data_IF_543078635863
#
_entry.id   IF_543078635863
#
_cell.length_a   1.000
_cell.length_b   1.000
_cell.length_c   1.000
_cell.angle_alpha   90.00
_cell.angle_beta   90.00
_cell.angle_gamma   90.00
#
_symmetry.space_group_name_H-M   'P 1'
#
loop_
_entity.id
_entity.type
_entity.pdbx_description
1 polymer ?
#
# COMPACT_ATOMS: atom_id res chain seq x y z
N UNK A 1 -34.07 8.99 -12.49
CA UNK A 1 -33.03 8.50 -11.69
C UNK A 1 -32.16 8.40 -12.94
N UNK A 2 -30.76 9.26 -12.32
CA UNK A 2 -29.31 9.13 -13.07
C UNK A 2 -29.00 8.05 -13.66
N UNK A 3 -28.36 8.37 -14.83
CA UNK A 3 -27.75 7.11 -15.68
C UNK A 3 -26.52 6.77 -15.14
N UNK A 4 -26.11 5.64 -14.92
CA UNK A 4 -24.41 5.33 -14.39
C UNK A 4 -24.08 5.46 -15.38
N UNK A 5 -23.00 7.05 -15.49
CA UNK A 5 -21.97 7.24 -16.57
C UNK A 5 -20.98 6.05 -16.49
N UNK A 6 -21.25 5.07 -16.19
CA UNK A 6 -19.59 4.16 -15.31
C UNK A 6 -19.89 3.24 -16.18
N UNK A 7 -18.45 3.15 -16.07
CA UNK A 7 -17.97 1.63 -17.05
C UNK A 7 -17.93 0.40 -16.16
N UNK A 8 -18.78 -0.48 -16.54
CA UNK A 8 -19.19 -1.92 -16.06
C UNK A 8 -17.32 -2.72 -15.90
N UNK A 9 -16.86 -2.93 -14.55
CA UNK A 9 -15.44 -3.61 -15.07
C UNK A 9 -15.33 -4.73 -14.96
N UNK A 10 -16.08 -5.63 -13.65
CA UNK A 10 -15.95 -7.00 -13.12
C UNK A 10 -16.78 -7.40 -12.33
N UNK A 11 -17.21 -8.30 -12.34
CA UNK A 11 -18.34 -8.87 -11.05
C UNK A 11 -17.02 -9.83 -10.17
N UNK A 12 -17.30 -9.33 -8.70
CA UNK A 12 -16.05 -10.22 -7.38
C UNK A 12 -17.50 -10.50 -6.42
N UNK A 13 -16.69 -11.18 -5.36
CA UNK A 13 -17.92 -11.75 -4.40
C UNK A 13 -17.39 -10.44 -2.89
N UNK A 14 -18.59 -10.58 -2.61
CA UNK A 14 -17.92 -9.64 -1.03
C UNK A 14 -17.81 -10.57 -0.12
N UNK A 15 -17.47 -11.20 -0.13
CA UNK A 15 -17.09 -12.50 1.10
C UNK A 15 -15.70 -13.65 0.85
N UNK A 16 -15.17 -13.65 -0.30
CA UNK A 16 -13.88 -14.01 -0.88
C UNK A 16 -12.87 -12.74 -0.51
N UNK A 17 -11.90 -13.53 -0.30
CA UNK A 17 -10.23 -13.17 0.12
C UNK A 17 -9.39 -12.03 -0.53
N UNK A 18 -10.41 -11.23 -1.04
CA UNK A 18 -9.65 -10.32 -2.49
C UNK A 18 -10.18 -8.80 -2.30
N UNK A 19 -10.68 -8.38 -0.64
CA UNK A 19 -11.68 -7.09 -0.39
C UNK A 19 -10.40 -6.27 -0.70
N UNK A 20 -9.08 -6.09 -0.30
CA UNK A 20 -8.94 -5.13 -0.73
C UNK A 20 -8.92 -4.49 -1.89
N UNK A 21 -8.84 -5.25 -3.39
CA UNK A 21 -9.30 -4.86 -4.47
C UNK A 21 -10.47 -4.03 -4.42
N UNK A 22 -11.33 -4.08 -3.60
CA UNK A 22 -12.45 -3.39 -3.34
C UNK A 22 -12.48 -2.12 -2.77
N UNK A 23 -11.46 -1.83 -2.01
CA UNK A 23 -11.29 -0.47 -1.58
C UNK A 23 -11.06 0.53 -2.26
N UNK A 24 -12.02 1.60 -1.91
CA UNK A 24 -12.21 2.66 -2.62
C UNK A 24 -12.93 2.52 -3.72
N UNK A 25 -14.14 1.21 -4.10
CA UNK A 25 -14.43 1.01 -5.20
C UNK A 25 -15.68 0.79 -5.37
N UNK A 26 -16.59 1.58 -6.11
CA UNK A 26 -17.84 1.79 -6.29
C UNK A 26 -18.73 0.23 -6.38
N UNK A 27 -19.52 0.06 -5.46
CA UNK A 27 -20.34 -1.44 -6.24
C UNK A 27 -21.49 -1.08 -6.67
N UNK A 28 -22.04 -2.05 -7.52
CA UNK A 28 -23.27 -2.36 -7.56
C UNK A 28 -23.66 -3.75 -7.20
N UNK A 29 -24.75 -3.57 -6.28
CA UNK A 29 -24.86 -5.08 -5.06
C UNK A 29 -26.64 -5.32 -5.74
N UNK A 30 -26.38 -6.70 -6.03
CA UNK A 30 -27.64 -7.29 -6.48
C UNK A 30 -28.44 -7.31 -5.03
N UNK A 31 -29.77 -7.17 -5.42
CA UNK A 31 -30.49 -7.21 -3.98
C UNK A 31 -30.98 -8.90 -4.04
N UNK A 32 -30.63 -9.06 -2.46
CA UNK A 32 -31.12 -10.12 -1.76
C UNK A 32 -31.62 -9.85 -0.49
N UNK A 33 -32.93 -10.92 -0.23
CA UNK A 33 -33.75 -10.77 0.74
C UNK A 33 -32.88 -10.84 1.84
N UNK A 34 -31.58 -11.45 2.01
CA UNK A 34 -31.04 -11.94 3.20
C UNK A 34 -30.29 -10.00 4.07
N UNK A 35 -30.18 -9.83 2.88
CA UNK A 35 -29.44 -8.20 2.93
C UNK A 35 -30.46 -7.37 3.76
N UNK A 36 -31.33 -6.98 3.67
CA UNK A 36 -32.61 -6.28 4.46
C UNK A 36 -33.25 -7.11 5.74
N UNK A 37 -32.53 -8.55 5.64
CA UNK A 37 -33.12 -9.31 7.26
C UNK A 37 -31.45 -9.39 8.45
N UNK A 38 -30.76 -7.91 8.01
CA UNK A 38 -29.72 -7.84 8.64
C UNK A 38 -29.50 -6.84 9.14
N UNK A 39 -29.67 -7.23 11.02
CA UNK A 39 -29.27 -5.93 11.77
C UNK A 39 -28.59 -4.53 11.64
N UNK A 40 -29.07 -3.33 11.54
CA UNK A 40 -29.03 -1.86 11.03
C UNK A 40 -29.24 -1.90 9.61
N UNK A 41 -29.60 -3.38 8.57
CA UNK A 41 -30.26 -2.81 7.48
C UNK A 41 -31.61 -3.22 6.79
N UNK A 42 -32.95 -2.80 7.54
CA UNK A 42 -34.18 -3.11 7.90
C UNK A 42 -34.42 -1.62 7.24
N UNK A 43 -33.63 -0.96 7.35
CA UNK A 43 -33.99 1.01 7.00
C UNK A 43 -33.86 1.32 5.36
N UNK A 44 -32.58 0.01 4.77
CA UNK A 44 -32.21 0.08 3.55
C UNK A 44 -33.97 0.06 2.34
N UNK A 45 -34.21 1.07 1.81
CA UNK A 45 -35.34 1.07 0.88
C UNK A 45 -35.41 -0.27 -0.29
N UNK A 46 -36.94 -1.19 0.10
CA UNK A 46 -36.91 -2.45 -1.13
C UNK A 46 -36.44 -1.75 -2.42
N UNK A 47 -35.74 -2.87 -2.96
CA UNK A 47 -35.51 -2.57 -4.76
C UNK A 47 -35.25 -4.08 -5.33
N UNK A 48 -35.64 -3.87 -6.22
CA UNK A 48 -36.17 -4.61 -6.82
C UNK A 48 -34.52 -5.23 -8.30
N UNK A 49 -33.98 -4.01 -8.25
CA UNK A 49 -32.66 -3.98 -8.94
C UNK A 49 -31.32 -3.57 -8.47
N UNK A 50 -31.57 -3.26 -7.33
CA UNK A 50 -30.21 -3.84 -6.70
C UNK A 50 -29.95 -2.36 -5.81
N UNK A 51 -28.47 -2.14 -4.93
CA UNK A 51 -27.72 -1.09 -4.58
C UNK A 51 -26.54 -0.32 -5.07
N UNK A 52 -26.32 1.09 -4.91
CA UNK A 52 -25.13 1.02 -5.11
C UNK A 52 -24.59 1.74 -3.77
N UNK A 53 -23.42 0.75 -4.11
CA UNK A 53 -22.12 0.81 -2.88
C UNK A 53 -20.91 1.43 -2.65
N UNK A 54 -20.22 1.97 -1.81
CA UNK A 54 -19.09 2.33 -2.44
C UNK A 54 -18.21 1.29 -1.08
N UNK A 55 -17.45 0.73 -1.30
CA UNK A 55 -16.44 -0.08 -0.55
C UNK A 55 -15.20 0.69 -0.06
N UNK A 56 -14.97 0.85 1.26
CA UNK A 56 -13.75 1.21 1.73
C UNK A 56 -12.89 0.70 3.36
N UNK A 57 -11.87 0.66 3.35
CA UNK A 57 -10.90 0.32 4.63
C UNK A 57 -10.85 1.29 5.21
N UNK A 58 -11.96 1.20 6.65
CA UNK A 58 -11.83 1.86 7.96
C UNK A 58 -12.02 0.71 9.13
N UNK A 59 -10.37 0.26 9.67
CA UNK A 59 -10.37 -0.43 10.53
C UNK A 59 -10.85 -2.27 10.15
N UNK A 60 -11.77 -1.71 9.64
CA UNK A 60 -12.47 -3.33 8.98
C UNK A 60 -12.67 -2.53 7.42
N UNK A 61 -13.43 -3.78 6.42
CA UNK A 61 -13.86 -3.54 5.45
C UNK A 61 -15.05 -3.17 5.44
N UNK A 62 -15.69 -1.98 4.61
CA UNK A 62 -17.01 -1.69 5.18
C UNK A 62 -17.47 -1.28 3.77
N UNK A 63 -18.68 -1.35 3.64
CA UNK A 63 -19.72 -0.91 2.96
C UNK A 63 -20.68 -0.14 2.67
N UNK A 64 -20.65 1.43 2.40
CA UNK A 64 -21.53 2.37 2.32
C UNK A 64 -22.75 2.60 1.23
N UNK A 65 -23.88 2.05 1.62
CA UNK A 65 -25.02 2.17 0.62
C UNK A 65 -25.53 3.52 0.43
N UNK A 66 -25.24 3.91 -1.22
CA UNK A 66 -25.33 5.47 -0.98
C UNK A 66 -26.90 6.00 -2.20
N UNK A 67 -27.16 4.43 -2.28
CA UNK A 67 -28.74 4.82 -3.14
C UNK A 67 -29.25 3.36 -3.68
N UNK A 68 -30.22 3.57 -4.39
CA UNK A 68 -30.56 2.37 -5.32
C UNK A 68 -30.10 2.16 -6.56
N UNK A 69 -30.03 0.99 -7.28
CA UNK A 69 -29.35 0.87 -8.44
C UNK A 69 -30.66 0.10 -9.56
N UNK A 70 -30.57 0.61 -10.59
CA UNK A 70 -31.08 0.21 -11.94
C UNK A 70 -29.82 -0.93 -12.38
N UNK A 71 -30.20 -2.36 -12.63
CA UNK A 71 -29.18 -2.82 -13.11
C UNK A 71 -29.30 -2.84 -15.09
N UNK A 72 -30.57 -3.41 -14.83
CA UNK A 72 -31.05 -3.12 -16.33
C UNK A 72 -30.48 -2.19 -17.52
N UNK A 73 -31.16 -0.91 -16.55
CA UNK A 73 -31.36 0.47 -17.36
C UNK A 73 -29.44 1.01 -17.46
N UNK A 74 -28.91 0.18 -16.24
CA UNK A 74 -27.56 1.01 -15.47
C UNK A 74 -28.17 2.94 -15.41
N UNK A 75 -28.83 2.46 -14.48
CA UNK A 75 -29.13 4.06 -13.55
C UNK A 75 -29.08 4.14 -11.82
N UNK A 76 -28.70 5.13 -11.24
CA UNK A 76 -29.09 5.20 -9.93
C UNK A 76 -30.23 5.90 -9.19
N UNK A 77 -30.05 6.21 -7.98
CA UNK A 77 -30.76 7.24 -7.37
C UNK A 77 -30.50 7.15 -6.02
N UNK A 78 -29.43 8.67 -5.13
CA UNK A 78 -29.00 8.56 -4.19
C UNK A 78 -30.19 8.56 -2.87
N UNK A 79 -29.93 8.00 -2.27
CA UNK A 79 -30.97 8.18 -0.93
C UNK A 79 -31.13 9.90 -0.48
N UNK A 80 -32.36 10.28 0.34
CA UNK A 80 -31.78 11.37 0.36
C UNK A 80 -31.13 11.53 1.82
N UNK A 81 -30.67 12.74 2.04
CA UNK A 81 -29.79 13.44 2.80
C UNK A 81 -30.19 12.38 4.39
N UNK A 82 -28.85 12.72 4.73
CA UNK A 82 -28.84 11.77 6.59
C UNK A 82 -28.70 10.09 6.10
N UNK A 83 -29.40 9.69 5.45
CA UNK A 83 -29.64 8.32 4.78
C UNK A 83 -28.51 6.78 4.90
N UNK A 84 -27.34 7.64 4.38
CA UNK A 84 -25.94 6.53 4.46
C UNK A 84 -25.75 5.44 5.12
N UNK A 85 -26.40 4.29 4.99
CA UNK A 85 -26.11 3.07 5.68
C UNK A 85 -24.76 2.37 5.23
N UNK A 86 -24.30 2.19 6.52
CA UNK A 86 -23.07 1.52 6.62
C UNK A 86 -23.01 0.68 7.06
N UNK A 87 -22.77 -0.79 6.56
CA UNK A 87 -22.60 -2.20 6.87
C UNK A 87 -20.68 -2.82 7.10
N UNK A 88 -20.46 -3.25 8.06
CA UNK A 88 -19.07 -3.87 7.97
C UNK A 88 -19.71 -5.25 6.88
N UNK A 89 -18.47 -5.30 6.47
CA UNK A 89 -18.26 -6.28 4.78
C UNK A 89 -18.56 -7.46 5.73
N UNK A 90 -18.05 -8.03 6.58
CA UNK A 90 -18.16 -9.18 7.17
C UNK A 90 -19.96 -9.79 7.85
N UNK A 91 -20.49 -9.01 7.46
CA UNK A 91 -22.10 -8.81 8.58
C UNK A 91 -22.59 -9.24 7.28
N UNK A 92 -22.30 -8.69 6.18
CA UNK A 92 -23.26 -9.01 4.83
C UNK A 92 -22.87 -10.28 4.18
N UNK A 93 -24.40 -10.93 3.55
CA UNK A 93 -24.49 -12.50 2.98
C UNK A 93 -23.62 -12.61 2.21
N UNK A 94 -22.94 -13.50 1.78
CA UNK A 94 -21.76 -14.21 0.38
C UNK A 94 -22.54 -12.99 -0.73
N UNK A 95 -22.41 -12.12 -1.74
CA UNK A 95 -22.67 -11.80 -2.85
C UNK A 95 -22.08 -11.34 -3.70
N UNK A 96 -22.97 -11.47 -4.80
CA UNK A 96 -22.03 -11.61 -6.07
C UNK A 96 -22.07 -9.55 -6.44
N UNK A 97 -21.05 -8.91 -6.29
CA UNK A 97 -20.98 -7.74 -6.39
C UNK A 97 -20.17 -7.06 -8.13
N UNK A 98 -20.78 -6.03 -8.46
CA UNK A 98 -19.92 -5.62 -9.74
C UNK A 98 -19.48 -4.03 -9.49
N UNK A 99 -18.19 -4.36 -9.40
CA UNK A 99 -17.12 -3.40 -9.63
C UNK A 99 -18.16 -2.29 -11.06
N UNK A 100 -18.05 -0.85 -10.03
CA UNK A 100 -18.29 0.47 -11.16
C UNK A 100 -17.16 1.37 -11.23
N UNK A 101 -16.78 1.66 -12.16
CA UNK A 101 -15.75 2.46 -12.83
C UNK A 101 -16.65 4.17 -12.01
N UNK A 102 -16.01 4.94 -11.38
CA UNK A 102 -17.28 6.05 -10.33
C UNK A 102 -17.18 7.03 -12.13
N UNK A 103 -18.27 7.44 -11.98
CA UNK A 103 -18.42 9.08 -12.98
C UNK A 103 -17.98 10.21 -11.97
N UNK A 104 -17.53 11.47 -12.33
CA UNK A 104 -17.12 12.69 -11.93
C UNK A 104 -18.38 12.87 -10.73
N UNK A 105 -19.80 12.92 -10.97
CA UNK A 105 -20.95 12.58 -10.02
C UNK A 105 -20.66 11.69 -8.91
N UNK A 106 -20.10 10.53 -9.01
CA UNK A 106 -20.11 10.12 -7.80
C UNK A 106 -18.84 9.99 -6.84
N UNK A 107 -17.87 10.42 -7.81
CA UNK A 107 -16.61 10.82 -7.31
C UNK A 107 -17.09 12.08 -5.81
N UNK A 108 -17.79 13.12 -6.68
CA UNK A 108 -17.62 14.35 -5.76
C UNK A 108 -18.74 14.04 -4.61
N UNK A 109 -19.21 12.52 -4.73
CA UNK A 109 -20.71 12.24 -3.43
C UNK A 109 -20.06 13.05 -2.11
N UNK A 110 -21.04 13.85 -1.53
CA UNK A 110 -20.26 14.27 0.19
C UNK A 110 -19.46 13.01 0.89
N UNK A 111 -20.24 11.79 1.20
CA UNK A 111 -19.59 11.03 2.16
C UNK A 111 -18.57 9.97 1.03
N UNK A 112 -18.26 10.41 -0.07
CA UNK A 112 -17.36 9.52 -0.48
C UNK A 112 -15.94 10.34 -0.56
N UNK A 113 -16.19 11.99 -0.83
CA UNK A 113 -15.49 12.90 -0.50
C UNK A 113 -15.10 13.06 0.97
N UNK A 114 -15.32 12.66 2.07
CA UNK A 114 -15.58 12.70 3.34
C UNK A 114 -14.46 11.11 3.91
N UNK A 115 -14.96 9.83 3.07
CA UNK A 115 -13.83 9.03 3.24
C UNK A 115 -12.40 9.08 2.74
N UNK A 116 -12.80 9.78 1.17
CA UNK A 116 -10.96 9.75 0.49
C UNK A 116 -10.38 11.38 1.44
N UNK A 117 -10.99 12.55 2.50
CA UNK A 117 -10.48 13.07 2.92
C UNK A 117 -9.78 12.12 4.21
N UNK A 118 -10.21 11.94 4.64
CA UNK A 118 -10.09 10.50 5.70
C UNK A 118 -8.84 10.11 5.79
N UNK A 119 -8.95 8.64 4.58
CA UNK A 119 -7.87 8.33 3.70
C UNK A 119 -6.63 9.40 3.60
N UNK A 120 -6.51 10.43 2.83
CA UNK A 120 -5.69 11.28 2.61
C UNK A 120 -4.85 11.66 3.85
N UNK A 121 -5.99 12.07 4.94
CA UNK A 121 -5.29 12.25 6.25
C UNK A 121 -4.46 11.02 7.12
N UNK A 122 -4.58 9.82 6.51
CA UNK A 122 -4.32 8.63 7.47
C UNK A 122 -3.58 7.43 6.84
N UNK A 123 -2.65 8.04 5.67
CA UNK A 123 -2.52 7.51 4.07
C UNK A 123 -1.17 6.43 4.80
N UNK A 124 -0.69 6.44 5.96
CA UNK A 124 0.73 5.12 6.40
C UNK A 124 0.00 4.41 7.27
N UNK A 125 -1.46 4.83 8.49
CA UNK A 125 -2.07 3.48 8.65
C UNK A 125 -2.76 3.20 7.74
N UNK A 126 -3.27 3.51 6.89
CA UNK A 126 -3.83 2.59 6.09
C UNK A 126 -2.60 2.01 4.57
N UNK A 127 -1.79 2.54 4.12
CA UNK A 127 -0.76 1.73 3.26
C UNK A 127 -0.69 0.41 4.70
N UNK A 128 -0.12 0.03 6.13
CA UNK A 128 -0.14 -0.45 6.68
C UNK A 128 -1.38 -1.08 6.79
N UNK A 129 -2.48 -0.78 7.12
CA UNK A 129 -3.02 -1.86 6.67
C UNK A 129 -3.53 -2.65 5.40
N UNK A 130 -3.29 -2.07 4.34
CA UNK A 130 -3.77 -2.80 3.14
C UNK A 130 -2.41 -3.96 3.12
N UNK A 131 -0.99 -4.03 3.46
CA UNK A 131 0.04 -4.77 3.37
C UNK A 131 0.03 -5.86 4.50
N UNK A 132 -1.01 -5.23 5.93
CA UNK A 132 -1.39 -6.32 6.32
C UNK A 132 -2.37 -7.71 6.14
N UNK A 133 -2.73 -7.29 4.81
CA UNK A 133 -4.05 -8.40 4.55
C UNK A 133 -2.79 -9.37 4.14
N UNK A 134 -2.04 -9.48 4.26
CA UNK A 134 -0.89 -10.42 3.45
C UNK A 134 -0.45 -11.01 5.27
N UNK A 135 -0.75 -11.16 6.00
CA UNK A 135 -0.68 -11.50 7.27
C UNK A 135 -1.80 -12.83 7.58
N UNK A 136 -1.20 -13.94 7.95
CA UNK A 136 -1.95 -15.17 7.81
C UNK A 136 -2.73 -15.23 9.22
N UNK A 137 -2.00 -14.87 10.19
CA UNK A 137 -2.52 -14.91 11.47
C UNK A 137 -3.62 -13.58 11.74
N UNK A 138 -3.72 -13.03 10.99
CA UNK A 138 -4.40 -11.91 11.33
C UNK A 138 -6.14 -11.99 11.31
N UNK A 139 -6.84 -11.35 12.07
CA UNK A 139 -8.06 -11.79 12.55
C UNK A 139 -8.89 -10.65 10.97
N UNK A 140 -9.38 -11.81 10.37
CA UNK A 140 -10.11 -11.19 9.07
C UNK A 140 -11.32 -10.07 9.17
N UNK A 141 -11.99 -9.66 10.47
CA UNK A 141 -12.90 -9.11 11.15
C UNK A 141 -12.59 -8.08 11.77
N UNK A 142 -10.93 -8.06 12.08
CA UNK A 142 -10.49 -6.85 12.81
C UNK A 142 -9.30 -6.38 12.01
N UNK A 143 -9.13 -6.20 10.75
CA UNK A 143 -7.51 -5.53 10.97
C UNK A 143 -6.63 -4.88 11.06
N UNK A 144 -7.28 -3.81 11.70
CA UNK A 144 -6.65 -2.95 13.07
C UNK A 144 -5.92 -3.53 14.05
N UNK A 145 -6.42 -4.76 14.35
CA UNK A 145 -5.98 -5.71 15.88
C UNK A 145 -4.91 -6.39 14.91
N UNK A 146 -3.89 -6.48 15.44
CA UNK A 146 -3.05 -7.56 15.25
C UNK A 146 -2.16 -8.55 16.25
N UNK A 147 -1.96 -9.63 16.29
CA UNK A 147 -1.00 -10.16 17.26
C UNK A 147 0.42 -9.84 16.67
N UNK A 148 1.50 -9.49 18.35
CA UNK A 148 2.65 -9.56 17.97
C UNK A 148 3.09 -10.23 19.19
N UNK A 149 4.25 -10.74 18.66
CA UNK A 149 4.81 -11.83 19.47
C UNK A 149 5.95 -11.73 20.55
N UNK A 150 5.65 -11.55 21.87
CA UNK A 150 6.49 -11.20 22.89
C UNK A 150 7.72 -12.35 23.75
N UNK A 151 8.61 -12.52 23.56
CA UNK A 151 9.51 -13.37 24.49
C UNK A 151 9.76 -12.92 25.36
N UNK A 152 8.90 -13.78 26.38
CA UNK A 152 9.03 -13.31 28.04
C UNK A 152 10.04 -12.99 28.65
N UNK A 153 11.60 -13.88 28.43
CA UNK A 153 12.74 -14.47 29.01
C UNK A 153 14.00 -14.04 28.00
N UNK A 154 13.36 -13.09 26.97
CA UNK A 154 14.46 -12.89 25.68
C UNK A 154 15.84 -12.76 26.64
N UNK A 155 15.52 -11.35 26.97
CA UNK A 155 16.96 -10.67 27.66
C UNK A 155 17.72 -12.00 28.52
N UNK A 156 17.05 -12.85 29.32
CA UNK A 156 17.65 -13.96 30.51
C UNK A 156 18.15 -14.93 29.58
N UNK A 157 17.62 -15.09 28.43
CA UNK A 157 18.06 -16.01 27.50
C UNK A 157 19.73 -15.65 26.47
N UNK A 158 19.59 -14.40 26.15
CA UNK A 158 20.57 -13.28 25.63
C UNK A 158 21.66 -13.56 26.60
N UNK A 159 21.33 -13.13 27.77
CA UNK A 159 22.05 -12.99 28.92
C UNK A 159 23.33 -14.50 29.10
N UNK A 160 22.12 -15.55 29.28
CA UNK A 160 22.45 -16.32 29.59
C UNK A 160 23.61 -16.94 28.21
N UNK A 161 23.35 -17.01 27.22
CA UNK A 161 24.05 -17.03 25.87
C UNK A 161 25.51 -16.41 25.65
N UNK A 162 25.47 -15.19 26.28
CA UNK A 162 26.45 -14.31 25.84
C UNK A 162 27.42 -14.51 27.24
N UNK A 163 26.76 -15.01 27.76
CA UNK A 163 27.89 -15.37 29.08
C UNK A 163 28.43 -16.71 29.21
N UNK A 164 28.03 -17.58 28.70
CA UNK A 164 28.29 -19.01 27.61
C UNK A 164 29.47 -18.71 26.74
N UNK A 165 29.45 -17.83 25.79
CA UNK A 165 30.08 -17.08 24.64
C UNK A 165 31.21 -16.55 25.26
N UNK A 166 31.06 -15.93 26.36
CA UNK A 166 32.16 -15.10 26.89
C UNK A 166 33.00 -16.20 27.75
N UNK A 167 32.42 -17.19 28.87
CA UNK A 167 33.61 -18.33 28.88
C UNK A 167 33.88 -19.28 28.07
N UNK A 168 33.34 -19.63 26.84
CA UNK A 168 34.10 -20.07 25.84
C UNK A 168 35.09 -19.15 25.46
N UNK A 169 35.42 -18.29 24.77
CA UNK A 169 35.99 -17.05 24.99
C UNK A 169 37.10 -17.39 25.76
N UNK A 170 37.09 -17.40 26.93
CA UNK A 170 38.39 -17.51 27.77
C UNK A 170 38.86 -18.79 27.76
N UNK A 171 37.70 -19.86 27.90
CA UNK A 171 38.90 -21.19 27.80
C UNK A 171 39.63 -21.35 26.14
N UNK A 172 39.18 -21.29 25.20
CA UNK A 172 39.68 -20.54 23.89
C UNK A 172 40.72 -19.84 24.04
N UNK A 173 40.95 -18.47 24.40
CA UNK A 173 42.00 -17.72 24.88
C UNK A 173 43.30 -18.60 25.59
N UNK A 174 43.02 -19.71 26.82
CA UNK A 174 43.62 -19.91 27.46
C UNK A 174 44.12 -21.25 26.94
N UNK A 175 43.45 -22.34 26.10
CA UNK A 175 44.04 -23.39 25.08
C UNK A 175 45.30 -22.43 24.09
N UNK A 176 44.88 -21.78 24.03
CA UNK A 176 45.46 -20.93 22.50
C UNK A 176 46.91 -20.67 23.08
N UNK A 177 47.20 -19.73 24.12
CA UNK A 177 48.46 -20.30 25.13
C UNK A 177 49.28 -21.20 25.64
N UNK A 178 48.42 -22.39 26.08
CA UNK A 178 48.69 -23.74 26.42
C UNK A 178 49.44 -24.14 25.24
N UNK A 179 48.47 -24.49 24.19
CA UNK A 179 49.17 -24.51 22.77
C UNK A 179 50.62 -23.94 22.11
N UNK A 180 50.57 -22.72 22.50
CA UNK A 180 51.61 -21.81 22.09
C UNK A 180 52.78 -22.67 22.62
N UNK A 181 53.13 -22.49 24.25
CA UNK A 181 53.89 -23.04 24.99
C UNK A 181 54.22 -24.40 24.92
N UNK A 182 52.94 -25.24 24.14
CA UNK A 182 53.54 -26.71 23.79
C UNK A 182 53.83 -27.11 22.51
N UNK A 183 53.75 -25.97 21.78
CA UNK A 183 54.58 -25.91 20.05
C UNK A 183 53.43 -26.19 18.80
N UNK A 184 52.25 -26.47 19.58
CA UNK A 184 50.91 -26.76 19.20
C UNK A 184 50.65 -25.18 18.11
N UNK A 185 50.06 -25.70 16.73
CA UNK A 185 49.55 -24.66 15.83
C UNK A 185 48.32 -24.18 16.34
N UNK A 186 47.44 -22.60 16.09
CA UNK A 186 46.56 -22.84 17.07
C UNK A 186 45.16 -23.38 15.69
N UNK A 187 45.14 -23.34 14.82
CA UNK A 187 44.63 -24.17 14.17
C UNK A 187 44.02 -25.49 14.36
N UNK A 188 44.71 -26.43 14.50
CA UNK A 188 45.02 -27.62 15.49
C UNK A 188 44.49 -27.59 16.88
N UNK A 189 44.59 -26.69 17.23
CA UNK A 189 43.45 -26.89 18.45
C UNK A 189 41.96 -26.61 18.70
N UNK A 190 41.34 -28.29 19.16
CA UNK A 190 40.13 -28.36 19.47
C UNK A 190 39.92 -28.09 20.71
N UNK A 191 38.78 -27.18 21.05
CA UNK A 191 37.74 -27.15 22.40
C UNK A 191 36.70 -27.58 22.24
N UNK A 192 36.49 -28.20 22.81
CA UNK A 192 34.78 -28.79 23.31
C UNK A 192 34.19 -27.51 23.85
N UNK A 193 32.58 -27.77 23.73
CA UNK A 193 32.03 -26.77 24.65
C UNK A 193 31.71 -25.77 23.50
N UNK A 194 31.42 -25.71 22.68
CA UNK A 194 31.21 -24.37 21.60
C UNK A 194 29.62 -24.10 22.26
N UNK A 195 29.24 -22.54 22.44
CA UNK A 195 27.99 -22.08 22.71
C UNK A 195 27.00 -22.82 21.64
N UNK A 196 26.01 -24.15 21.80
CA UNK A 196 24.93 -24.31 21.11
C UNK A 196 24.26 -22.64 21.45
N UNK A 197 23.24 -22.50 20.07
CA UNK A 197 22.43 -21.20 20.06
C UNK A 197 21.00 -21.76 20.72
N UNK A 198 20.46 -20.79 21.18
CA UNK A 198 19.10 -21.08 22.33
C UNK A 198 18.09 -21.75 21.67
N UNK A 199 17.97 -22.93 22.38
CA UNK A 199 16.76 -23.96 22.07
C UNK A 199 16.07 -23.52 21.66
N UNK A 200 15.30 -23.08 20.60
CA UNK A 200 13.98 -22.32 20.22
C UNK A 200 12.65 -23.25 21.21
N UNK A 201 12.65 -24.34 22.25
CA UNK A 201 12.03 -24.90 22.48
C UNK A 201 12.02 -24.40 24.34
N UNK A 202 12.98 -23.55 24.68
CA UNK A 202 13.17 -22.50 25.84
C UNK A 202 12.67 -21.48 25.49
N UNK A 203 12.19 -20.87 24.32
CA UNK A 203 11.77 -19.77 24.33
C UNK A 203 9.82 -19.91 24.25
N UNK A 204 9.77 -19.14 25.28
CA UNK A 204 8.05 -18.83 25.70
C UNK A 204 7.75 -17.67 25.26
N UNK A 205 6.93 -17.73 23.79
CA UNK A 205 6.64 -17.02 23.08
C UNK A 205 4.59 -16.99 23.35
N UNK A 206 4.44 -15.32 23.49
CA UNK A 206 3.23 -14.97 24.11
C UNK A 206 2.76 -13.93 23.12
N UNK A 207 1.53 -13.83 22.48
CA UNK A 207 1.16 -12.86 21.23
C UNK A 207 -0.36 -12.01 22.14
N UNK A 208 0.52 -10.99 22.13
CA UNK A 208 0.10 -9.96 22.51
C UNK A 208 -0.93 -8.86 21.60
N UNK A 209 -2.28 -8.25 22.45
CA UNK A 209 -2.62 -8.00 20.44
C UNK A 209 -1.98 -5.94 20.64
N UNK A 210 -1.86 -5.83 19.45
CA UNK A 210 -1.48 -4.15 19.27
C UNK A 210 -2.39 -3.46 18.31
N UNK A 211 -2.28 -2.70 17.84
CA UNK A 211 -3.39 -1.37 16.83
C UNK A 211 -2.12 -0.49 16.56
N UNK A 212 -2.70 0.45 15.44
CA UNK A 212 -2.04 1.01 14.65
C UNK A 212 -0.96 1.16 14.77
N UNK A 213 -0.17 -0.31 13.69
CA UNK A 213 1.32 -0.14 13.03
C UNK A 213 1.71 0.61 12.08
N UNK A 214 2.68 1.59 12.42
CA UNK A 214 2.92 2.62 11.31
C UNK A 214 4.33 2.16 11.37
N UNK A 215 4.90 2.43 10.03
CA UNK A 215 6.39 2.13 9.82
C UNK A 215 7.23 3.88 10.19
N UNK A 216 8.31 3.45 11.30
CA UNK A 216 9.00 4.44 11.70
C UNK A 216 10.25 4.53 10.82
N UNK A 217 11.36 5.55 11.51
CA UNK A 217 12.24 5.82 10.74
C UNK A 217 13.65 4.89 11.70
N UNK A 218 14.49 4.27 10.58
CA UNK A 218 15.47 3.39 11.02
C UNK A 218 15.08 1.94 10.62
N UNK A 219 14.46 1.58 9.62
CA UNK A 219 13.44 0.13 9.75
C UNK A 219 12.99 -0.20 10.47
N UNK A 220 12.37 0.38 11.62
CA UNK A 220 11.80 0.06 12.99
C UNK A 220 10.37 0.37 12.47
N UNK A 221 9.04 -0.02 13.41
CA UNK A 221 7.80 -0.22 13.32
C UNK A 221 7.47 0.07 14.82
N UNK A 222 6.40 1.27 14.79
CA UNK A 222 5.33 1.33 15.99
C UNK A 222 4.34 1.03 15.99
N UNK A 223 3.37 0.57 17.17
CA UNK A 223 2.60 0.24 17.26
C UNK A 223 1.76 0.40 19.31
N UNK A 224 0.91 0.51 19.32
CA UNK A 224 0.08 0.64 20.14
C UNK A 224 -0.41 -0.52 20.69
N UNK A 225 -0.25 -0.85 22.18
CA UNK A 225 -0.42 -1.73 23.11
C UNK A 225 -1.99 -1.95 23.21
N UNK A 226 -2.61 -2.81 22.93
CA UNK A 226 -4.14 -3.22 23.26
C UNK A 226 -4.67 -3.93 24.84
N UNK A 227 -3.52 -4.49 24.88
CA UNK A 227 -3.02 -5.63 26.04
C UNK A 227 -1.72 -4.91 26.88
N UNK A 228 -1.89 -5.42 28.44
CA UNK A 228 -0.72 -5.58 28.84
C UNK A 228 0.07 -6.93 28.64
N UNK A 229 1.92 -6.11 28.59
CA UNK A 229 2.62 -7.39 28.14
C UNK A 229 2.83 -8.57 29.59
N UNK A 230 2.61 -9.72 29.25
CA UNK A 230 3.09 -10.54 30.23
C UNK A 230 4.52 -10.82 31.13
N UNK A 231 4.60 -11.00 32.11
CA UNK A 231 5.86 -11.17 32.40
C UNK A 231 6.40 -9.60 32.81
N UNK A 232 6.73 -8.24 32.55
CA UNK A 232 6.41 -7.67 32.64
C UNK A 232 5.91 -6.38 32.56
N UNK A 233 6.72 -5.23 33.82
CA UNK A 233 5.76 -3.95 33.80
C UNK A 233 6.22 -2.65 33.19
N UNK A 234 7.25 -2.97 32.32
CA UNK A 234 7.62 -1.70 31.72
C UNK A 234 6.69 -0.75 30.79
N UNK A 235 6.15 -2.15 29.97
CA UNK A 235 4.96 -1.33 28.86
C UNK A 235 3.71 -1.65 29.40
N UNK A 236 2.25 -1.10 29.30
CA UNK A 236 0.95 -1.43 29.39
C UNK A 236 0.17 -1.05 28.42
N UNK A 237 -1.39 -1.17 28.82
CA UNK A 237 -1.85 -1.42 27.82
C UNK A 237 -2.26 0.36 27.30
N UNK A 238 -2.27 0.76 26.22
CA UNK A 238 -1.94 2.10 25.72
C UNK A 238 -0.94 2.82 25.72
N UNK A 239 0.26 2.34 25.92
CA UNK A 239 1.56 2.81 25.30
C UNK A 239 2.15 2.33 24.13
N UNK A 240 2.47 3.30 23.68
CA UNK A 240 3.65 2.86 22.35
C UNK A 240 4.54 1.94 22.51
N UNK A 241 5.04 1.18 21.34
CA UNK A 241 5.90 -0.18 21.66
C UNK A 241 6.33 -0.04 19.73
N UNK A 242 7.80 -0.07 20.22
CA UNK A 242 8.39 -0.57 18.79
C UNK A 242 7.98 -1.68 18.23
N UNK A 243 7.90 -2.28 17.26
CA UNK A 243 8.15 -3.25 16.67
C UNK A 243 9.12 -3.95 15.34
N UNK A 244 9.48 -4.75 15.69
CA UNK A 244 9.99 -5.56 14.35
C UNK A 244 9.42 -6.24 13.53
N UNK A 245 9.41 -6.40 12.12
CA UNK A 245 8.48 -7.54 11.10
C UNK A 245 9.60 -7.89 10.39
N UNK A 246 9.82 -9.46 11.14
CA UNK A 246 10.50 -10.48 11.00
C UNK A 246 9.55 -11.13 9.29
N UNK A 247 10.35 -11.25 8.47
CA UNK A 247 10.26 -11.82 6.95
C UNK A 247 10.55 -13.21 6.56
N UNK A 248 10.36 -14.19 7.00
CA UNK A 248 11.11 -15.45 6.69
C UNK A 248 10.23 -16.83 5.52
N UNK A 249 11.01 -16.94 4.94
CA UNK A 249 10.40 -18.67 3.83
C UNK A 249 10.76 -19.72 4.75
N UNK A 250 9.82 -20.77 4.75
CA UNK A 250 9.94 -22.09 4.94
C UNK A 250 10.12 -22.50 4.09
N UNK A 251 11.50 -23.62 4.08
CA UNK A 251 12.09 -24.90 3.74
C UNK A 251 10.81 -25.75 3.18
N UNK A 252 10.60 -26.05 1.52
CA UNK A 252 9.58 -26.68 1.49
C UNK A 252 7.67 -25.98 0.76
N UNK A 253 8.38 -24.29 1.22
CA UNK A 253 7.12 -23.73 1.14
C UNK A 253 7.41 -22.60 0.37
N UNK A 254 6.43 -22.18 -0.52
CA UNK A 254 7.35 -21.24 -1.54
C UNK A 254 6.67 -19.69 -1.13
N UNK A 255 5.94 -20.00 0.32
CA UNK A 255 5.27 -18.94 0.79
C UNK A 255 6.00 -17.91 1.51
N UNK A 256 6.43 -17.12 1.83
CA UNK A 256 6.77 -15.86 2.98
C UNK A 256 5.77 -15.61 4.39
N UNK A 257 6.60 -15.40 5.44
CA UNK A 257 5.54 -15.65 6.41
C UNK A 257 5.68 -14.21 7.47
N UNK A 258 5.42 -13.21 7.49
CA UNK A 258 6.00 -12.40 8.24
C UNK A 258 5.43 -12.34 9.68
N UNK A 259 5.95 -11.92 10.50
CA UNK A 259 5.84 -11.79 11.71
C UNK A 259 6.18 -10.72 12.64
N UNK A 260 5.46 -10.09 13.47
CA UNK A 260 5.87 -9.01 14.32
C UNK A 260 6.26 -9.42 15.36
N UNK A 261 7.63 -7.94 15.62
CA UNK A 261 7.92 -8.80 17.27
C UNK A 261 8.01 -7.27 17.71
N UNK A 262 7.48 -7.72 19.56
CA UNK A 262 7.81 -6.40 20.44
C UNK A 262 9.09 -6.22 21.47
N UNK A 263 9.53 -4.94 20.73
CA UNK A 263 10.80 -4.47 21.36
C UNK A 263 10.39 -3.57 22.45
N UNK A 264 10.70 -3.93 24.10
CA UNK A 264 10.18 -3.29 24.74
C UNK A 264 11.05 -2.32 25.36
N UNK A 265 12.16 -2.36 24.88
CA UNK A 265 13.55 -1.21 25.34
C UNK A 265 14.06 -0.74 23.97
N UNK A 266 13.54 -1.16 22.66
CA UNK A 266 13.82 -0.17 21.41
C UNK A 266 13.25 1.32 21.41
N UNK A 267 14.03 1.99 21.51
CA UNK A 267 13.44 3.56 21.20
C UNK A 267 12.20 3.73 20.10
N UNK A 268 11.18 4.73 20.40
CA UNK A 268 10.01 4.71 19.73
C UNK A 268 10.40 5.70 18.73
N UNK A 269 11.05 5.62 17.26
CA UNK A 269 11.04 6.21 16.55
C UNK A 269 10.25 7.23 15.52
N UNK A 270 9.95 8.20 14.91
CA UNK A 270 9.24 9.00 14.04
C UNK A 270 8.82 8.45 12.98
N UNK A 271 7.99 9.23 12.29
CA UNK A 271 7.60 8.73 11.02
C UNK A 271 8.02 9.65 9.97
N UNK A 272 8.73 10.48 10.03
CA UNK A 272 9.54 11.73 9.17
C UNK A 272 10.28 11.50 8.01
N UNK A 273 9.43 11.90 7.02
CA UNK A 273 9.93 12.05 5.36
C UNK A 273 10.85 12.91 5.03
N UNK A 274 12.25 12.86 5.40
CA UNK A 274 12.83 14.02 5.11
C UNK A 274 13.84 13.44 3.75
N UNK A 275 13.80 14.59 2.75
CA UNK A 275 13.79 14.86 1.55
C UNK A 275 15.16 15.82 1.52
N UNK A 276 15.95 15.45 0.82
CA UNK A 276 17.37 16.14 -0.17
C UNK A 276 17.35 16.47 -1.49
N UNK A 277 17.50 17.38 -2.16
CA UNK A 277 17.68 17.76 -3.46
C UNK A 277 18.84 16.86 -3.77
N UNK A 278 19.08 15.66 -4.49
CA UNK A 278 19.50 15.25 -5.39
C UNK A 278 20.25 15.78 -6.80
N UNK A 279 21.67 15.84 -7.32
CA UNK A 279 22.08 16.25 -8.81
C UNK A 279 21.20 15.64 -9.17
N UNK A 280 20.49 16.12 -10.45
CA UNK A 280 19.75 14.85 -10.79
C UNK A 280 20.56 14.36 -11.67
N UNK A 281 20.95 13.04 -12.57
CA UNK A 281 21.60 11.96 -13.04
C UNK A 281 21.38 12.44 -14.50
N UNK A 282 20.06 12.92 -14.85
CA UNK A 282 19.49 13.30 -16.58
C UNK A 282 19.39 14.39 -16.30
N UNK A 283 19.81 14.64 -17.44
CA UNK A 283 19.33 16.77 -17.85
C UNK A 283 18.20 16.51 -18.09
N UNK A 284 17.41 17.93 -17.18
CA UNK A 284 16.05 17.83 -17.47
C UNK A 284 15.53 17.49 -19.23
N UNK A 285 15.21 16.95 -19.84
CA UNK A 285 14.76 16.91 -21.26
C UNK A 285 13.50 17.08 -21.03
N UNK A 286 12.83 18.23 -22.43
CA UNK A 286 11.91 19.16 -22.66
C UNK A 286 11.67 18.70 -23.85
N UNK A 287 10.37 17.99 -24.22
CA UNK A 287 9.91 17.93 -25.71
C UNK A 287 8.61 17.80 -25.27
N UNK A 288 7.73 18.63 -26.51
CA UNK A 288 6.71 18.71 -26.70
C UNK A 288 6.31 18.09 -28.02
N UNK A 289 5.57 17.07 -27.89
CA UNK A 289 4.48 16.11 -29.15
C UNK A 289 3.17 16.84 -29.15
N UNK A 290 3.48 17.24 -30.85
CA UNK A 290 1.75 17.26 -31.20
C UNK A 290 1.36 15.68 -31.72
N UNK A 291 0.62 15.70 -31.93
CA UNK A 291 -0.01 14.43 -32.34
C UNK A 291 -1.26 14.67 -33.15
N UNK A 292 -1.79 14.48 -34.28
CA UNK A 292 -2.78 15.14 -35.05
C UNK A 292 -3.38 13.40 -35.98
N UNK A 293 -4.54 13.20 -35.55
CA UNK A 293 -4.51 12.37 -36.82
C UNK A 293 -5.44 12.56 -38.25
N UNK A 294 -5.34 11.99 -39.25
CA UNK A 294 -5.37 12.07 -40.32
C UNK A 294 -6.78 11.65 -40.63
N UNK A 295 -7.28 11.36 -40.35
CA UNK A 295 -8.75 11.11 -40.12
C UNK A 295 -10.00 11.65 -39.28
N UNK A 296 -9.50 12.62 -38.13
CA UNK A 296 -10.37 13.14 -37.59
C UNK A 296 -9.96 14.41 -37.07
N UNK A 297 -10.68 15.34 -36.21
CA UNK A 297 -10.03 16.18 -35.47
C UNK A 297 -9.37 16.51 -34.40
N UNK A 298 -8.95 14.87 -34.17
CA UNK A 298 -7.85 15.02 -33.08
C UNK A 298 -6.79 15.98 -33.44
N UNK A 299 -6.19 16.71 -32.72
CA UNK A 299 -5.03 17.36 -32.68
C UNK A 299 -4.45 18.21 -31.07
N UNK A 300 -3.38 17.03 -30.95
CA UNK A 300 -3.35 17.70 -29.56
C UNK A 300 -1.55 17.87 -29.26
N UNK A 301 -1.50 18.61 -28.09
CA UNK A 301 0.12 18.85 -27.59
C UNK A 301 0.25 18.09 -26.34
N UNK A 302 1.50 17.17 -26.07
CA UNK A 302 1.59 17.05 -24.81
C UNK A 302 3.37 17.40 -24.74
N UNK A 303 3.27 18.00 -23.39
CA UNK A 303 4.51 18.25 -22.77
C UNK A 303 5.16 17.46 -22.00
N UNK A 304 6.19 16.76 -22.46
CA UNK A 304 6.88 15.87 -21.33
C UNK A 304 8.08 16.42 -20.82
N UNK A 305 8.71 15.44 -19.90
CA UNK A 305 9.73 15.81 -19.31
C UNK A 305 9.98 16.85 -17.87
N UNK A 306 10.96 17.46 -17.54
CA UNK A 306 11.45 18.02 -16.31
C UNK A 306 11.75 19.52 -16.48
N UNK A 307 10.90 20.22 -15.78
CA UNK A 307 10.96 21.98 -16.31
C UNK A 307 11.69 22.74 -15.20
N UNK A 308 11.79 23.82 -15.16
CA UNK A 308 12.41 24.88 -13.75
C UNK A 308 11.54 24.77 -12.56
N UNK A 309 10.29 24.50 -12.54
CA UNK A 309 9.42 24.39 -11.58
C UNK A 309 9.22 23.31 -11.05
N UNK A 310 10.00 22.03 -11.23
CA UNK A 310 10.22 20.73 -10.24
C UNK A 310 10.12 20.59 -8.82
N UNK A 311 10.63 21.98 -8.61
CA UNK A 311 9.97 21.96 -6.94
C UNK A 311 8.51 21.76 -6.63
N UNK A 312 7.89 22.10 -7.78
CA UNK A 312 6.04 22.41 -7.23
C UNK A 312 5.54 21.19 -7.77
N UNK A 313 6.20 20.28 -9.18
CA UNK A 313 5.94 18.81 -9.16
C UNK A 313 6.13 17.72 -7.50
N UNK A 314 7.42 18.25 -7.10
CA UNK A 314 8.21 17.55 -6.52
C UNK A 314 6.90 17.67 -5.25
N UNK A 315 6.72 19.19 -4.95
CA UNK A 315 5.70 19.25 -3.85
C UNK A 315 4.22 18.17 -3.95
N UNK A 316 4.07 18.39 -5.52
CA UNK A 316 2.24 17.61 -5.64
C UNK A 316 2.35 16.01 -5.13
N UNK A 317 3.71 15.34 -5.84
CA UNK A 317 4.07 14.29 -5.56
C UNK A 317 4.30 13.69 -3.96
N UNK A 318 4.76 14.63 -3.17
CA UNK A 318 4.81 14.43 -1.23
C UNK A 318 3.50 14.13 -1.21
N UNK A 319 2.50 15.15 -1.45
CA UNK A 319 0.89 15.50 -1.03
C UNK A 319 0.34 14.02 -2.11
N UNK A 320 0.47 13.90 -3.52
CA UNK A 320 0.16 12.37 -3.24
C UNK A 320 0.67 11.25 -2.82
N UNK A 321 1.68 11.26 -2.51
CA UNK A 321 2.33 9.92 -1.17
C UNK A 321 1.99 10.03 0.15
N UNK A 322 1.69 11.38 0.24
CA UNK A 322 0.94 11.32 1.63
C UNK A 322 -0.55 11.58 1.92
N UNK A 323 -0.89 11.64 0.67
CA UNK A 323 -2.79 11.32 0.79
C UNK A 323 -3.00 10.01 0.07
N UNK A 324 -1.98 8.75 0.18
CA UNK A 324 -2.35 7.67 -0.43
C UNK A 324 -2.51 7.17 -1.87
N UNK A 325 -2.39 8.14 -2.82
CA UNK A 325 -2.62 8.14 -4.38
C UNK A 325 -1.74 7.21 -4.89
N UNK A 326 -0.57 7.00 -4.56
CA UNK A 326 0.73 6.00 -4.64
C UNK A 326 0.35 4.72 -4.36
N UNK A 327 1.26 3.83 -4.24
CA UNK A 327 1.59 2.60 -3.89
C UNK A 327 2.34 2.94 -2.15
N UNK A 328 1.11 2.12 -1.39
CA UNK A 328 1.54 2.06 0.02
C UNK A 328 2.96 1.92 0.60
N UNK A 329 3.95 0.90 -0.78
CA UNK A 329 5.14 0.65 0.01
C UNK A 329 5.71 1.43 -0.42
N UNK A 330 5.63 2.41 -1.24
CA UNK A 330 6.29 3.73 -1.66
C UNK A 330 6.30 5.09 -0.13
N UNK A 331 5.34 5.04 0.30
CA UNK A 331 5.46 5.60 1.64
C UNK A 331 6.21 4.90 2.41
N UNK A 332 6.19 3.56 2.89
CA UNK A 332 6.87 2.67 3.93
C UNK A 332 8.46 3.16 3.56
N UNK A 333 9.07 2.72 2.53
CA UNK A 333 10.22 2.52 2.21
C UNK A 333 10.69 4.37 2.37
N UNK A 334 10.06 5.15 1.94
CA UNK A 334 10.03 6.70 2.84
C UNK A 334 10.35 7.38 3.64
N UNK A 335 9.88 6.20 4.79
CA UNK A 335 10.27 6.59 6.11
C UNK A 335 10.91 5.79 6.58
N UNK A 336 11.24 4.36 6.11
CA UNK A 336 12.12 2.96 6.62
C UNK A 336 13.54 3.59 6.44
N UNK A 337 13.66 4.07 5.18
CA UNK A 337 15.24 3.93 4.30
C UNK A 337 15.91 5.04 3.94
N UNK A 338 16.89 5.19 4.34
CA UNK A 338 17.68 6.55 3.78
C UNK A 338 18.60 6.22 2.42
N UNK A 339 18.36 5.38 1.84
CA UNK A 339 18.77 5.12 0.61
C UNK A 339 18.09 5.09 -0.72
N UNK A 340 16.93 5.95 -0.35
CA UNK A 340 15.95 6.14 -1.36
C UNK A 340 15.80 7.29 -2.47
N UNK A 341 15.74 6.95 -3.54
CA UNK A 341 15.88 7.71 -4.49
C UNK A 341 14.30 8.55 -5.43
N UNK A 342 13.90 9.13 -5.34
CA UNK A 342 12.98 9.74 -6.42
C UNK A 342 12.97 10.10 -7.19
N UNK A 343 12.41 8.96 -8.65
CA UNK A 343 13.02 9.52 -9.99
C UNK A 343 11.45 10.04 -10.44
N UNK A 344 11.10 11.23 -10.94
CA UNK A 344 9.95 11.77 -11.67
C UNK A 344 10.23 12.64 -12.61
N UNK A 345 9.08 12.39 -13.64
CA UNK A 345 9.12 13.03 -14.86
C UNK A 345 7.73 13.07 -15.67
N UNK A 346 7.52 14.11 -16.73
CA UNK A 346 6.19 14.13 -17.17
C UNK A 346 6.46 13.16 -17.92
N UNK A 347 5.28 12.08 -18.02
CA UNK A 347 5.18 11.20 -19.52
C UNK A 347 3.71 10.97 -19.53
N UNK A 348 4.26 10.29 -20.94
CA UNK A 348 2.59 10.27 -22.04
C UNK A 348 2.22 8.81 -20.89
N UNK A 349 1.28 8.35 -21.29
CA UNK A 349 0.55 7.35 -20.79
C UNK A 349 -0.93 7.31 -21.64
N UNK A 350 -1.59 6.14 -21.72
CA UNK A 350 -2.19 5.77 -22.64
C UNK A 350 -3.24 4.51 -21.69
N UNK A 351 -4.12 4.81 -21.89
CA UNK A 351 -5.15 3.90 -21.70
C UNK A 351 -5.48 2.27 -22.48
N UNK A 352 -5.13 1.64 -21.95
CA UNK A 352 -5.05 -0.05 -22.77
C UNK A 352 -6.72 -0.18 -23.17
N UNK A 353 -7.87 0.46 -22.91
CA UNK A 353 -9.37 -0.22 -22.59
C UNK A 353 -10.07 0.96 -23.93
N UNK A 354 -9.78 2.41 -23.41
CA UNK A 354 -10.20 3.88 -24.56
C UNK A 354 -9.29 4.33 -25.29
N UNK A 355 -7.75 4.01 -25.38
CA UNK A 355 -7.33 4.80 -26.02
C UNK A 355 -6.78 6.18 -25.82
N UNK A 356 -7.27 6.61 -24.32
CA UNK A 356 -7.05 7.85 -23.81
C UNK A 356 -5.62 8.20 -23.85
N UNK A 357 -5.03 9.13 -24.31
CA UNK A 357 -3.98 9.94 -23.95
C UNK A 357 -3.90 10.83 -22.79
N UNK A 358 -2.73 10.77 -21.63
CA UNK A 358 -2.89 12.15 -20.95
C UNK A 358 -1.39 12.02 -20.22
N UNK A 359 -1.30 13.21 -20.07
CA UNK A 359 1.04 13.32 -19.21
C UNK A 359 0.52 13.13 -17.72
N UNK A 360 1.01 11.77 -17.07
CA UNK A 360 1.18 11.98 -15.80
C UNK A 360 2.50 11.75 -15.54
N UNK A 361 2.62 12.55 -14.26
CA UNK A 361 3.90 12.21 -13.24
C UNK A 361 4.40 10.75 -13.22
N UNK A 362 5.39 10.33 -14.09
CA UNK A 362 6.06 9.46 -13.84
C UNK A 362 6.78 9.51 -12.60
N UNK A 363 6.37 8.90 -11.77
CA UNK A 363 6.96 8.78 -10.36
C UNK A 363 7.46 6.95 -10.05
N UNK A 364 9.16 7.10 -9.29
CA UNK A 364 9.44 5.89 -9.31
C UNK A 364 10.51 6.29 -7.96
N UNK A 365 10.19 5.05 -7.03
CA UNK A 365 10.80 5.10 -5.79
C UNK A 365 12.21 4.22 -6.00
N UNK A 366 13.56 4.28 -6.68
CA UNK A 366 14.27 3.68 -6.76
C UNK A 366 15.26 3.64 -5.15
N UNK A 367 15.48 2.02 -4.83
CA UNK A 367 16.60 1.24 -3.64
C UNK A 367 17.19 0.60 -4.72
N UNK A 368 18.45 -0.06 -3.38
CA UNK A 368 18.82 -0.51 -4.11
C UNK A 368 18.59 -2.00 -4.82
N UNK A 369 17.52 -2.31 -3.71
CA UNK A 369 17.27 -4.05 -3.64
C UNK A 369 15.72 -3.93 -5.24
N UNK A 370 14.89 -2.83 -5.23
CA UNK A 370 13.74 -2.84 -5.96
C UNK A 370 13.26 -1.30 -6.67
N UNK A 371 12.83 -1.34 -7.87
CA UNK A 371 11.93 -0.19 -7.98
C UNK A 371 10.86 -0.09 -7.99
N UNK A 372 9.89 1.36 -7.30
CA UNK A 372 8.60 0.81 -7.05
C UNK A 372 8.09 2.03 -8.45
N UNK A 373 6.79 1.62 -9.02
CA UNK A 373 6.78 2.64 -9.42
C UNK A 373 5.17 3.30 -9.46
N UNK A 374 4.66 4.37 -9.26
CA UNK A 374 3.44 4.84 -9.15
C UNK A 374 2.70 4.27 -10.26
N UNK A 375 1.09 3.69 -9.97
CA UNK A 375 0.20 3.38 -11.29
C UNK A 375 -0.56 4.43 -11.58
N UNK A 376 -1.14 4.38 -12.40
CA UNK A 376 -1.92 5.46 -13.17
C UNK A 376 -3.53 4.60 -13.90
N UNK A 377 -4.18 5.61 -13.25
CA UNK A 377 -5.50 5.08 -13.57
C UNK A 377 -6.21 6.52 -14.89
N UNK A 378 -6.99 6.00 -15.51
CA UNK A 378 -7.34 6.98 -16.92
C UNK A 378 -8.86 7.30 -16.19
N UNK A 379 -8.73 8.69 -16.70
CA UNK A 379 -9.72 9.41 -15.93
C UNK A 379 -11.17 9.09 -16.50
N UNK A 380 -10.93 8.71 -18.21
CA UNK A 380 -12.17 8.37 -18.88
C UNK A 380 -13.07 6.95 -18.60
N UNK A 381 -11.79 5.87 -18.35
CA UNK A 381 -12.12 4.33 -18.76
C UNK A 381 -11.78 4.17 -17.27
N UNK A 382 -11.45 4.43 -16.14
CA UNK A 382 -10.42 3.98 -15.02
C UNK A 382 -9.95 2.68 -14.92
N UNK A 383 -9.64 2.25 -16.34
CA UNK A 383 -8.66 1.29 -16.82
C UNK A 383 -6.95 1.60 -16.19
N UNK A 384 -6.51 0.66 -16.24
CA UNK A 384 -5.00 1.08 -15.90
C UNK A 384 -4.15 1.88 -17.11
N UNK A 385 -3.62 2.81 -16.79
CA UNK A 385 -2.71 3.72 -17.81
C UNK A 385 -1.43 2.64 -18.09
N UNK A 386 -0.89 2.57 -19.08
CA UNK A 386 0.48 2.19 -19.92
C UNK A 386 1.32 3.33 -19.89
N UNK A 387 2.61 3.45 -18.87
CA UNK A 387 3.91 4.37 -19.72
C UNK A 387 3.86 4.42 -21.20
N UNK A 388 3.76 5.32 -21.97
CA UNK A 388 4.30 5.32 -23.38
C UNK A 388 6.03 5.56 -24.21
N UNK A 389 6.58 4.77 -24.02
CA UNK A 389 7.64 4.69 -24.13
C UNK A 389 8.28 5.86 -25.55
N UNK A 390 9.15 6.85 -25.41
CA UNK A 390 9.37 7.73 -26.18
C UNK A 390 9.10 7.51 -27.37
N UNK A 391 10.05 6.41 -28.10
CA UNK A 391 9.76 5.72 -29.03
C UNK A 391 8.57 5.25 -29.91
N UNK A 392 7.52 4.82 -29.33
CA UNK A 392 6.42 4.06 -29.31
C UNK A 392 5.10 5.56 -29.87
N UNK A 393 5.61 6.78 -28.88
CA UNK A 393 4.81 7.96 -29.24
C UNK A 393 4.25 7.91 -30.74
N UNK A 394 5.11 8.06 -31.63
CA UNK A 394 4.57 8.29 -32.98
C UNK A 394 3.95 6.52 -34.11
N UNK A 395 3.51 5.46 -33.30
CA UNK A 395 3.05 4.47 -33.35
C UNK A 395 1.99 4.75 -32.63
N UNK A 396 1.32 5.45 -31.76
CA UNK A 396 -0.42 5.69 -31.17
C UNK A 396 -1.66 5.89 -32.09
N UNK A 397 -2.07 4.83 -31.47
CA UNK A 397 -3.52 4.78 -31.99
C UNK A 397 -4.28 5.76 -31.35
N UNK A 398 -5.07 6.85 -32.19
CA UNK A 398 -6.09 7.79 -32.46
C UNK A 398 -7.21 7.90 -31.02
N UNK A 399 -7.16 8.48 -30.01
CA UNK A 399 -8.44 7.98 -29.10
C UNK A 399 -9.71 8.04 -29.45
N UNK A 400 -9.98 8.70 -30.49
CA UNK A 400 -10.67 8.60 -31.26
C UNK A 400 -11.52 8.32 -32.39
N UNK A 401 -10.81 7.83 -33.36
CA UNK A 401 -11.27 7.31 -34.59
C UNK A 401 -10.64 5.85 -34.35
N UNK A 402 -9.25 4.91 -33.21
CA UNK A 402 -8.52 3.90 -33.56
C UNK A 402 -7.57 3.76 -34.48
N UNK A 403 -7.44 5.15 -35.61
CA UNK A 403 -6.47 4.83 -36.80
C UNK A 403 -5.19 5.19 -36.12
N UNK A 404 -3.98 5.00 -36.79
CA UNK A 404 -2.91 5.15 -36.38
C UNK A 404 -2.71 6.71 -36.73
N UNK A 405 -2.15 7.24 -35.03
CA UNK A 405 -1.96 8.55 -35.30
C UNK A 405 -0.24 8.84 -36.37
N UNK A 406 -0.28 10.53 -37.06
CA UNK A 406 1.12 10.98 -37.48
C UNK A 406 1.59 11.78 -36.45
N UNK A 407 3.15 11.48 -35.99
CA UNK A 407 4.13 12.19 -35.46
C UNK A 407 3.65 13.45 -35.99
N UNK A 408 3.81 14.85 -35.16
CA UNK A 408 3.24 15.80 -36.36
C UNK A 408 4.51 16.76 -36.32
N UNK A 409 5.02 17.12 -34.58
CA UNK A 409 5.91 17.98 -34.76
C UNK A 409 6.52 17.36 -32.94
N UNK A 410 7.98 17.60 -33.11
CA UNK A 410 9.01 17.39 -32.10
C UNK A 410 9.69 18.59 -31.91
N UNK A 411 9.15 19.66 -30.67
CA UNK A 411 9.85 20.58 -30.33
C UNK A 411 10.28 20.71 -28.93
N UNK A 412 11.53 21.50 -28.72
CA UNK A 412 11.92 21.55 -27.52
C UNK A 412 10.62 22.60 -26.45
N UNK A 413 10.54 22.64 -25.35
CA UNK A 413 9.75 23.77 -24.35
C UNK A 413 10.24 24.17 -23.41
N UNK A 414 10.46 25.65 -22.70
CA UNK A 414 10.86 26.68 -21.99
C UNK A 414 10.75 25.98 -20.84
N UNK A 415 9.69 25.19 -20.21
CA UNK A 415 9.37 24.86 -19.01
C UNK A 415 8.22 25.51 -18.41
N UNK A 416 7.72 27.02 -19.25
CA UNK A 416 6.32 27.83 -19.00
C UNK A 416 5.20 26.84 -19.42
N UNK A 417 3.86 26.31 -19.08
CA UNK A 417 3.29 25.71 -19.83
C UNK A 417 2.25 26.58 -19.89
N UNK A 418 1.92 26.74 -21.39
CA UNK A 418 1.09 27.63 -21.74
C UNK A 418 -0.72 28.02 -21.49
N UNK A 419 -0.79 26.93 -20.70
CA UNK A 419 -1.74 26.23 -20.49
C UNK A 419 -2.49 26.27 -18.77
#
# INVERSE_FOLDING_TARGET
>A
MKKLNAKRLKRHMLKTSEFWQLDEKFLVISPDKKLCTLTGMESLPESDTGYLGYAFLDDTMRVAFLGICDEEDGSYKYFDGDQVLVAQAWMLPTMLVRIVKPSEELEKHPFVQGVLKFHESDALRRSTLALRQIDHLRDPLRPAILKAAWIVDEKKLESTFNESVEQYLEVLAAAYEQAEKDGIRAKDVEVEGEPEPLPVDAMSVEFVRITDLVPANNGTWRAILLDNIPGTSKKKKGDDVAISLVTTTIKGDDRNYSMLFIEIDAPIEDTKINVASFKPSRLPWRIAYTLACPHCDFNDTYYLGRSGEDRFMFKEIVEEIRSGKVDPLIAIDLVQRDDCEIDFSRELYRCRSCGTLDVKRRVRLITEDHTLSAMYYCLECGERMSHVKRGHIASLDCPRCREQLNPVEEALWDGVNPN
#
